data_IF_058534625246
#
_entry.id   IF_058534625246
#
_cell.length_a   1.000
_cell.length_b   1.000
_cell.length_c   1.000
_cell.angle_alpha   90.00
_cell.angle_beta   90.00
_cell.angle_gamma   90.00
#
_symmetry.space_group_name_H-M   'P 1'
#
loop_
_entity.id
_entity.type
_entity.pdbx_description
1 polymer ?
#
# COMPACT_ATOMS: atom_id res chain seq x y z
N UNK A 1 -23.13 24.06 -0.07
CA UNK A 1 -22.28 23.52 1.10
C UNK A 1 -21.73 21.77 1.27
N UNK A 2 -20.67 21.88 1.74
CA UNK A 2 -19.88 20.66 1.31
C UNK A 2 -20.84 19.45 2.66
N UNK A 3 -21.43 18.44 1.89
CA UNK A 3 -22.14 17.22 2.79
C UNK A 3 -20.98 16.72 3.95
N UNK A 4 -21.28 16.58 5.23
CA UNK A 4 -20.74 16.52 6.08
C UNK A 4 -20.35 14.91 5.98
N UNK A 5 -21.01 14.71 5.19
CA UNK A 5 -20.54 12.60 4.88
C UNK A 5 -19.69 13.34 4.02
N UNK A 6 -19.30 13.42 3.61
CA UNK A 6 -17.87 13.57 2.45
C UNK A 6 -16.84 13.79 3.17
N UNK A 7 -16.91 14.87 4.63
CA UNK A 7 -16.03 15.73 5.28
C UNK A 7 -15.40 14.09 6.47
N UNK A 8 -16.36 13.96 6.83
CA UNK A 8 -16.34 12.50 7.73
C UNK A 8 -15.50 11.55 6.73
N UNK A 9 -15.88 11.23 5.41
CA UNK A 9 -14.78 9.92 5.04
C UNK A 9 -13.52 10.29 4.97
N UNK A 10 -13.25 11.77 4.43
CA UNK A 10 -12.14 12.24 3.93
C UNK A 10 -11.28 12.30 5.17
N UNK A 11 -12.12 12.94 6.42
CA UNK A 11 -11.07 13.01 7.71
C UNK A 11 -10.73 11.73 7.98
N UNK A 12 -11.34 10.69 8.05
CA UNK A 12 -11.12 9.22 8.29
C UNK A 12 -9.70 8.67 7.43
N UNK A 13 -10.13 8.84 6.21
CA UNK A 13 -8.86 8.59 5.77
C UNK A 13 -7.53 9.67 5.79
N UNK A 14 -7.60 10.57 5.44
CA UNK A 14 -6.37 11.51 6.29
C UNK A 14 -5.90 10.95 7.34
N UNK A 15 -6.86 10.94 8.65
CA UNK A 15 -6.41 10.75 9.67
C UNK A 15 -5.54 9.32 9.56
N UNK A 16 -6.40 8.23 9.51
CA UNK A 16 -5.06 6.84 8.98
C UNK A 16 -4.17 6.96 8.76
N UNK A 17 -3.83 8.04 7.35
CA UNK A 17 -2.65 7.79 6.47
C UNK A 17 -1.60 8.83 7.50
N UNK A 18 -2.40 9.97 8.11
CA UNK A 18 -1.54 10.56 8.88
C UNK A 18 -0.76 10.01 9.83
N UNK A 19 -2.02 9.12 10.43
CA UNK A 19 -1.60 8.44 12.19
C UNK A 19 -0.28 7.31 11.39
N UNK A 20 -0.24 6.77 10.68
CA UNK A 20 0.94 5.78 9.89
C UNK A 20 2.11 7.02 9.74
N UNK A 21 1.67 7.99 9.52
CA UNK A 21 2.94 8.45 8.70
C UNK A 21 4.01 8.96 9.97
N UNK A 22 2.99 9.47 11.17
CA UNK A 22 3.77 9.76 12.62
C UNK A 22 4.28 8.63 13.50
N UNK A 23 3.73 7.40 13.00
CA UNK A 23 4.22 6.31 13.64
C UNK A 23 5.33 5.13 12.91
N UNK A 24 5.06 5.59 11.99
CA UNK A 24 6.46 5.26 11.14
C UNK A 24 7.45 4.51 11.32
N UNK A 25 8.30 5.39 12.43
CA UNK A 25 9.60 4.84 13.36
C UNK A 25 9.40 3.71 13.83
N UNK A 26 7.77 3.38 14.25
CA UNK A 26 7.22 2.20 15.12
C UNK A 26 7.11 0.95 14.39
N UNK A 27 7.05 1.16 12.77
CA UNK A 27 6.93 0.08 12.05
C UNK A 27 8.55 -0.55 11.90
N UNK A 28 8.02 -2.28 11.40
CA UNK A 28 8.96 -2.87 11.17
C UNK A 28 9.71 -2.33 9.72
N UNK A 29 8.96 -2.08 8.67
CA UNK A 29 9.20 -2.09 7.39
C UNK A 29 8.26 -1.48 7.15
N UNK A 30 8.46 -1.83 5.39
CA UNK A 30 7.11 -1.26 4.69
C UNK A 30 5.95 -1.84 4.19
N UNK A 31 6.62 -3.59 4.48
CA UNK A 31 5.98 -4.67 4.55
C UNK A 31 4.75 -4.63 5.68
N UNK A 32 5.57 -4.09 6.84
CA UNK A 32 4.25 -4.06 7.93
C UNK A 32 3.56 -2.99 7.53
N UNK A 33 3.73 -1.62 7.48
CA UNK A 33 2.92 -0.49 6.87
C UNK A 33 2.00 -1.26 5.95
N UNK A 34 2.30 -2.01 4.96
CA UNK A 34 1.19 -2.52 4.12
C UNK A 34 0.51 -3.46 4.55
N UNK A 35 0.29 -4.00 5.26
CA UNK A 35 -0.03 -5.11 5.76
C UNK A 35 -1.45 -4.64 6.97
N UNK A 36 -0.85 -3.24 7.31
CA UNK A 36 -1.61 -2.48 8.09
C UNK A 36 -2.76 -1.61 7.49
N UNK A 37 -2.14 -1.32 6.16
CA UNK A 37 -3.17 -0.95 5.23
C UNK A 37 -4.32 -1.79 4.61
N UNK A 38 -3.78 -2.62 4.53
CA UNK A 38 -4.45 -4.31 4.01
C UNK A 38 -5.76 -4.35 5.05
N UNK A 39 -5.43 -4.11 6.19
CA UNK A 39 -6.37 -4.39 7.53
C UNK A 39 -8.03 -3.26 6.75
N UNK A 40 -7.28 -1.99 6.30
CA UNK A 40 -8.24 -0.86 6.22
C UNK A 40 -9.19 -1.57 5.44
N UNK A 41 -9.18 -2.56 4.48
CA UNK A 41 -10.05 -3.54 3.52
C UNK A 41 -11.15 -4.00 3.79
N UNK A 42 -10.89 -4.58 5.38
CA UNK A 42 -11.84 -5.31 5.98
C UNK A 42 -12.01 -6.84 5.26
N UNK A 43 -11.39 -7.19 4.55
CA UNK A 43 -11.58 -8.56 3.91
C UNK A 43 -10.06 -9.32 4.15
N UNK A 44 -10.13 -10.71 4.11
CA UNK A 44 -9.19 -11.65 4.16
C UNK A 44 -7.76 -11.24 2.89
N UNK A 45 -6.45 -11.06 3.59
CA UNK A 45 -5.44 -10.29 3.41
C UNK A 45 -5.15 -11.06 1.93
N UNK A 46 -5.89 -12.33 1.79
CA UNK A 46 -6.37 -13.51 0.64
C UNK A 46 -6.83 -12.50 -0.48
N UNK A 47 -7.51 -12.40 0.01
CA UNK A 47 -8.47 -11.18 -1.10
C UNK A 47 -8.54 -10.21 -1.32
N UNK A 48 -7.59 -9.35 -0.67
CA UNK A 48 -7.22 -7.98 -0.79
C UNK A 48 -7.06 -7.24 -2.47
N UNK A 49 -7.78 -6.20 -2.18
CA UNK A 49 -7.22 -5.45 -3.31
C UNK A 49 -5.91 -5.27 -3.81
N UNK A 50 -4.74 -5.60 -4.61
CA UNK A 50 -3.39 -5.08 -4.44
C UNK A 50 -3.71 -4.02 -5.35
N UNK A 51 -4.40 -3.62 -6.12
CA UNK A 51 -4.05 -2.17 -6.76
C UNK A 51 -4.27 -1.30 -5.59
N UNK A 52 -5.58 -1.14 -5.33
CA UNK A 52 -5.92 -0.24 -4.02
C UNK A 52 -4.87 -0.21 -3.27
N UNK A 53 -4.35 -1.14 -2.76
CA UNK A 53 -3.15 -0.91 -1.48
C UNK A 53 -2.14 -0.41 -2.01
N UNK A 54 -1.40 -0.61 -3.27
CA UNK A 54 -0.14 0.09 -4.09
C UNK A 54 -0.86 1.80 -4.12
N UNK A 55 -2.07 1.70 -3.91
CA UNK A 55 -2.42 3.12 -4.68
C UNK A 55 -2.35 3.92 -3.18
N UNK A 56 -2.85 3.31 -1.99
CA UNK A 56 -3.01 3.69 -0.33
C UNK A 56 -1.25 3.99 -0.41
N UNK A 57 -0.42 3.38 -0.59
CA UNK A 57 0.85 3.23 0.11
C UNK A 57 1.82 4.37 -1.12
N UNK A 58 1.11 4.29 -1.89
CA UNK A 58 1.70 5.56 -2.65
C UNK A 58 1.59 6.66 -2.45
N UNK A 59 -0.01 6.98 -1.73
CA UNK A 59 -0.38 7.80 -0.96
C UNK A 59 -0.13 8.32 0.07
N UNK A 60 0.54 7.18 1.09
CA UNK A 60 1.28 7.30 2.10
C UNK A 60 2.77 7.91 1.58
N UNK A 61 3.64 7.66 1.18
CA UNK A 61 4.72 8.07 0.42
C UNK A 61 4.55 9.48 0.08
N UNK A 62 3.91 9.66 -0.63
CA UNK A 62 4.05 11.23 -1.07
C UNK A 62 3.40 12.05 0.10
N UNK A 63 2.16 11.92 0.98
CA UNK A 63 2.03 12.58 2.25
C UNK A 63 3.54 12.64 3.09
N UNK A 64 4.17 11.80 3.27
CA UNK A 64 5.20 11.97 3.84
C UNK A 64 6.27 13.01 3.15
N UNK A 65 6.61 12.79 2.24
CA UNK A 65 7.36 14.16 1.31
C UNK A 65 6.61 15.49 2.02
N UNK A 66 5.46 15.72 1.28
CA UNK A 66 4.58 17.10 1.93
C UNK A 66 5.30 17.46 2.98
N UNK A 67 5.38 16.47 4.25
CA UNK A 67 5.41 17.03 5.54
C UNK A 67 7.18 16.66 6.09
N UNK A 68 7.58 16.43 4.51
CA UNK A 68 9.75 16.52 5.03
C UNK A 68 10.06 15.77 6.30
N UNK A 69 8.94 14.42 6.26
CA UNK A 69 9.60 13.37 6.72
C UNK A 69 10.61 12.27 5.97
N UNK A 70 11.82 12.17 6.99
CA UNK A 70 12.82 10.97 6.41
C UNK A 70 12.32 9.93 6.29
N UNK A 71 12.17 9.23 5.51
CA UNK A 71 11.55 7.60 5.12
C UNK A 71 12.99 6.80 4.76
N UNK A 72 13.51 5.94 5.53
CA UNK A 72 14.22 4.70 5.12
C UNK A 72 14.52 4.20 3.50
N UNK A 73 15.71 4.05 2.96
CA UNK A 73 15.60 3.13 1.84
C UNK A 73 14.60 2.54 1.53
N UNK A 74 14.27 1.87 2.16
CA UNK A 74 13.14 0.37 2.20
C UNK A 74 12.30 0.91 1.91
N UNK A 75 11.20 1.84 2.24
CA UNK A 75 9.98 2.51 2.20
C UNK A 75 10.08 3.21 0.52
N UNK A 76 11.25 3.56 -0.10
CA UNK A 76 11.22 3.89 -1.43
C UNK A 76 11.50 3.50 -1.88
N UNK A 77 12.49 1.93 -1.99
CA UNK A 77 12.51 0.97 -2.84
C UNK A 77 11.30 0.28 -3.00
N UNK A 78 10.24 -0.27 -1.62
CA UNK A 78 8.85 -0.60 -1.53
C UNK A 78 8.02 0.47 -3.00
N UNK A 79 8.14 1.39 -3.07
CA UNK A 79 6.93 2.58 -3.62
C UNK A 79 7.29 2.27 -5.00
N UNK A 80 9.06 2.30 -5.17
CA UNK A 80 9.38 2.07 -6.70
C UNK A 80 8.77 0.66 -7.36
N UNK A 81 8.73 -0.15 -6.27
CA UNK A 81 8.48 -1.72 -6.57
C UNK A 81 7.03 -1.42 -7.36
N UNK A 82 6.04 -1.08 -6.16
CA UNK A 82 4.41 -0.53 -5.95
C UNK A 82 4.27 -0.35 -7.20
N UNK A 83 4.76 1.17 -7.48
CA UNK A 83 4.68 1.68 -8.70
C UNK A 83 4.57 0.64 -10.28
N UNK A 84 5.46 -0.01 -10.31
CA UNK A 84 5.79 -0.88 -11.05
C UNK A 84 4.87 -1.94 -11.27
N UNK A 85 4.33 -2.49 -9.95
CA UNK A 85 3.48 -3.46 -9.57
C UNK A 85 1.99 -3.10 -10.43
N UNK A 86 1.56 -1.71 -10.03
CA UNK A 86 0.39 -0.80 -10.11
C UNK A 86 0.22 -0.80 -12.00
N UNK A 87 2.00 -0.29 -12.23
CA UNK A 87 1.85 -0.05 -13.81
C UNK A 87 1.58 -1.68 -14.81
N UNK A 88 1.84 -2.68 -14.32
CA UNK A 88 1.47 -3.65 -15.23
C UNK A 88 0.36 -4.16 -14.53
N UNK A 89 -0.67 -3.94 -13.52
CA UNK A 89 -1.82 -4.15 -13.18
C UNK A 89 -2.71 -3.13 -13.99
N UNK A 90 -2.18 -2.16 -14.72
CA UNK A 90 -3.41 -1.24 -15.63
C UNK A 90 -2.77 -1.64 -16.74
N UNK A 91 -1.94 -2.24 -17.22
CA UNK A 91 -1.41 -2.16 -19.04
C UNK A 91 -2.12 -3.50 -19.69
N UNK A 92 -2.41 -3.33 -20.75
CA UNK A 92 -2.49 -4.45 -21.54
C UNK A 92 -1.58 -5.78 -21.12
N UNK A 93 -2.05 -6.99 -21.16
CA UNK A 93 -1.10 -7.76 -21.35
C UNK A 93 0.02 -7.93 -22.61
N UNK A 94 1.15 -7.95 -22.42
CA UNK A 94 1.82 -7.32 -23.69
C UNK A 94 2.88 -9.12 -24.06
N UNK A 95 2.10 -10.08 -24.89
CA UNK A 95 2.87 -11.23 -25.04
C UNK A 95 4.31 -11.37 -25.47
N UNK A 96 5.05 -10.21 -25.87
CA UNK A 96 6.11 -10.51 -26.13
C UNK A 96 7.44 -10.13 -24.86
N UNK A 97 6.04 -9.84 -23.64
CA UNK A 97 7.26 -9.40 -22.38
C UNK A 97 7.21 -10.65 -21.75
N UNK A 98 8.32 -10.96 -21.29
CA UNK A 98 9.08 -11.96 -20.62
C UNK A 98 8.96 -11.59 -18.85
N UNK A 99 8.81 -10.94 -18.68
CA UNK A 99 8.51 -10.71 -17.13
C UNK A 99 7.58 -10.85 -16.16
N UNK A 100 7.23 -10.39 -15.62
CA UNK A 100 6.48 -11.50 -14.90
C UNK A 100 5.20 -10.36 -14.58
N UNK A 101 4.08 -11.02 -14.78
CA UNK A 101 2.75 -10.13 -15.32
C UNK A 101 2.32 -9.52 -13.59
N UNK A 102 1.46 -8.44 -13.73
CA UNK A 102 0.80 -7.67 -13.27
C UNK A 102 0.47 -8.44 -11.48
N UNK A 103 -0.39 -9.47 -12.05
CA UNK A 103 -1.48 -10.51 -11.43
C UNK A 103 -0.14 -11.43 -10.12
N UNK A 104 0.60 -12.02 -11.19
CA UNK A 104 2.06 -12.66 -10.65
C UNK A 104 2.38 -12.07 -9.02
N UNK A 105 3.08 -10.78 -9.51
CA UNK A 105 3.53 -9.58 -8.74
C UNK A 105 2.14 -9.32 -7.66
N UNK A 106 1.26 -9.22 -7.98
CA UNK A 106 0.11 -9.26 -6.86
C UNK A 106 -0.12 -10.35 -6.25
N UNK A 107 -0.25 -11.93 -6.44
CA UNK A 107 0.33 -12.80 -5.80
C UNK A 107 1.03 -12.83 -5.00
N UNK A 108 2.55 -12.52 -5.53
CA UNK A 108 3.49 -12.78 -4.64
C UNK A 108 3.45 -11.46 -3.58
N UNK A 109 2.99 -10.11 -3.74
CA UNK A 109 3.09 -9.57 -2.49
C UNK A 109 1.89 -9.86 -1.54
N UNK A 110 0.51 -10.36 -1.93
CA UNK A 110 -0.63 -10.96 -1.01
C UNK A 110 0.19 -11.97 -0.31
N UNK A 111 0.97 -12.85 -0.73
CA UNK A 111 1.37 -13.95 -0.24
C UNK A 111 2.49 -13.72 1.54
N UNK A 112 2.98 -12.67 0.57
CA UNK A 112 4.01 -12.02 1.82
C UNK A 112 3.26 -11.72 2.75
N UNK A 113 2.04 -10.87 2.43
CA UNK A 113 1.51 -9.65 3.58
C UNK A 113 0.70 -11.45 4.56
N UNK A 114 0.07 -12.28 3.98
CA UNK A 114 -0.33 -13.23 4.66
C UNK A 114 0.62 -14.21 5.38
N UNK A 115 2.09 -14.13 4.84
CA UNK A 115 2.96 -15.01 5.28
C UNK A 115 3.15 -13.94 6.95
N UNK A 116 3.40 -12.47 6.69
CA UNK A 116 4.24 -11.48 7.78
C UNK A 116 2.38 -11.74 8.63
N UNK A 117 1.29 -11.93 8.71
CA UNK A 117 0.06 -11.73 9.39
C UNK A 117 0.63 -13.32 10.20
N UNK A 118 0.37 -13.94 9.92
CA UNK A 118 0.29 -15.43 10.41
C UNK A 118 1.49 -15.42 11.35
N UNK A 119 2.84 -15.06 11.15
CA UNK A 119 3.93 -14.55 12.17
C UNK A 119 3.39 -14.35 13.04
N UNK A 120 2.87 -13.04 13.10
CA UNK A 120 2.62 -11.99 13.95
C UNK A 120 1.31 -12.49 15.36
N UNK A 121 0.88 -13.75 15.31
CA UNK A 121 -0.41 -14.27 16.04
C UNK A 121 0.07 -14.34 17.28
#
# INVERSE_FOLDING_TARGET
MVEESWLETNFNEDYEINSLIVDVDGYEGPLDVLLTLARTQKVDVRKISVLMLAEQYLQFIKEAKELRIELAADYLVMAAWLAFLKSRLLLPPDPSDEGPTGEELANYLAFQLERLEAMRR
#
